data_IF_106664853000
#
_entry.id   IF_106664853000
#
_cell.length_a   1.000
_cell.length_b   1.000
_cell.length_c   1.000
_cell.angle_alpha   90.00
_cell.angle_beta   90.00
_cell.angle_gamma   90.00
#
_symmetry.space_group_name_H-M   'P 1'
#
loop_
_entity.id
_entity.type
_entity.pdbx_description
1 polymer ?
#
# COMPACT_ATOMS: atom_id res chain seq x y z
N UNK A 1 -58.53 -8.41 36.27
CA UNK A 1 -57.26 -8.16 37.18
C UNK A 1 -56.60 -8.93 36.85
N UNK A 2 -55.56 -9.07 36.40
CA UNK A 2 -54.22 -8.34 35.75
C UNK A 2 -53.29 -8.89 34.77
N UNK A 3 -53.70 -8.39 33.40
CA UNK A 3 -52.44 -8.80 32.87
C UNK A 3 -51.00 -9.02 33.25
N UNK A 4 -50.58 -10.47 32.28
CA UNK A 4 -50.03 -11.09 31.37
C UNK A 4 -49.01 -10.21 30.89
N UNK A 5 -48.34 -9.87 31.12
CA UNK A 5 -46.89 -8.56 30.75
C UNK A 5 -45.80 -9.72 29.90
N UNK A 6 -45.82 -9.85 28.86
CA UNK A 6 -44.75 -10.50 27.67
C UNK A 6 -43.50 -9.41 27.82
N UNK A 7 -42.56 -9.89 28.13
CA UNK A 7 -41.27 -9.18 28.52
C UNK A 7 -40.92 -9.34 26.69
N UNK A 8 -41.07 -8.53 25.66
CA UNK A 8 -40.32 -8.75 24.42
C UNK A 8 -38.58 -8.49 24.61
N UNK A 9 -37.90 -9.20 24.77
CA UNK A 9 -36.43 -9.53 24.66
C UNK A 9 -36.41 -8.77 23.52
N UNK A 10 -35.98 -7.35 23.16
CA UNK A 10 -35.56 -7.02 21.83
C UNK A 10 -34.01 -7.22 21.51
N UNK A 11 -33.57 -8.15 20.49
CA UNK A 11 -32.15 -8.09 19.97
C UNK A 11 -31.45 -7.03 19.32
N UNK A 12 -31.27 -6.25 20.40
CA UNK A 12 -30.38 -5.28 20.19
C UNK A 12 -29.36 -5.91 18.96
N UNK A 13 -29.29 -6.07 17.55
CA UNK A 13 -28.38 -6.29 16.41
C UNK A 13 -27.06 -5.32 16.38
N UNK A 14 -26.32 -5.26 17.23
CA UNK A 14 -24.81 -4.49 17.32
C UNK A 14 -24.58 -4.94 15.85
N UNK A 15 -24.68 -3.51 14.88
CA UNK A 15 -23.90 -3.61 13.47
C UNK A 15 -22.35 -3.49 14.18
N UNK A 16 -21.55 -4.63 13.77
CA UNK A 16 -20.09 -4.74 14.16
C UNK A 16 -19.22 -3.72 13.02
N UNK A 17 -19.25 -2.36 13.11
CA UNK A 17 -18.71 -1.40 12.05
C UNK A 17 -17.31 -1.77 12.45
N UNK A 18 -16.51 -2.46 10.99
CA UNK A 18 -15.13 -3.20 10.77
C UNK A 18 -14.62 -1.53 10.82
N UNK A 19 -13.89 -1.47 12.15
CA UNK A 19 -12.50 -0.69 11.98
C UNK A 19 -11.82 -0.83 11.68
N UNK A 20 -10.84 -0.59 10.72
CA UNK A 20 -9.25 -0.85 10.86
C UNK A 20 -8.77 -0.68 11.72
N UNK A 21 -7.56 -1.68 11.50
CA UNK A 21 -6.50 -1.60 12.71
C UNK A 21 -5.16 -0.90 12.34
N UNK A 22 -4.98 -0.03 13.10
CA UNK A 22 -3.78 0.83 13.12
C UNK A 22 -2.37 -0.41 13.40
N UNK A 23 -1.73 -0.36 12.30
CA UNK A 23 -0.65 -1.73 12.70
C UNK A 23 0.61 -0.92 13.16
N UNK A 24 1.17 0.15 12.17
CA UNK A 24 2.70 0.63 12.15
C UNK A 24 2.52 2.11 12.13
N UNK A 25 2.91 2.81 13.22
CA UNK A 25 3.09 4.37 12.86
C UNK A 25 4.59 4.55 12.72
N UNK A 26 4.40 5.41 11.57
CA UNK A 26 5.36 6.14 10.77
C UNK A 26 5.64 7.83 11.07
N UNK A 27 6.35 8.10 12.15
CA UNK A 27 6.79 9.65 12.58
C UNK A 27 4.91 10.09 13.04
N UNK A 28 3.87 11.10 12.41
CA UNK A 28 2.55 11.56 12.08
C UNK A 28 1.67 10.05 11.26
N UNK A 29 2.03 9.54 10.35
CA UNK A 29 1.47 8.77 10.04
C UNK A 29 1.12 7.15 10.15
N UNK A 30 0.25 7.04 10.01
CA UNK A 30 -0.93 5.43 9.89
C UNK A 30 -0.43 4.48 9.21
N UNK A 31 0.13 3.17 9.18
CA UNK A 31 -0.14 2.14 8.24
C UNK A 31 -1.18 1.20 9.08
N UNK A 32 -2.08 1.06 8.73
CA UNK A 32 -3.26 0.01 8.52
C UNK A 32 -3.68 -1.57 8.56
N UNK A 33 -4.14 -2.06 9.00
CA UNK A 33 -3.93 -3.54 8.17
C UNK A 33 -4.30 -4.14 7.23
N UNK A 34 -5.40 -3.36 6.78
CA UNK A 34 -5.85 -3.53 5.45
C UNK A 34 -4.79 -3.34 4.65
N UNK A 35 -4.09 -1.98 4.81
CA UNK A 35 -3.06 -1.34 4.04
C UNK A 35 -1.85 -2.51 3.54
N UNK A 36 -1.34 -3.23 4.77
CA UNK A 36 -0.23 -4.47 4.55
C UNK A 36 -1.35 -5.58 3.88
N UNK A 37 -2.32 -5.67 4.05
CA UNK A 37 -2.58 -6.59 2.93
C UNK A 37 -2.72 -7.06 2.20
N UNK A 38 -3.30 -5.44 1.32
CA UNK A 38 -3.74 -4.55 -0.02
C UNK A 38 -2.02 -4.72 -0.55
N UNK A 39 -0.85 -4.17 0.59
CA UNK A 39 0.56 -4.81 -0.52
C UNK A 39 0.79 -5.64 -0.11
N UNK A 40 0.33 -7.04 0.31
CA UNK A 40 0.63 -8.42 -0.32
C UNK A 40 0.28 -8.82 -1.54
N UNK A 41 -1.05 -8.49 -1.64
CA UNK A 41 -2.04 -9.34 -2.96
C UNK A 41 -1.54 -8.08 -4.00
N UNK A 42 -1.69 -6.92 -3.79
CA UNK A 42 -1.02 -6.01 -4.64
C UNK A 42 0.67 -6.79 -5.76
N UNK A 43 1.91 -7.17 -4.46
CA UNK A 43 2.95 -7.65 -5.11
C UNK A 43 2.67 -9.11 -5.52
N UNK A 44 1.95 -9.84 -4.74
CA UNK A 44 1.12 -11.30 -5.21
C UNK A 44 1.12 -11.01 -7.02
N UNK A 45 -0.28 -10.31 -7.65
CA UNK A 45 -0.89 -9.90 -8.62
C UNK A 45 0.44 -9.64 -9.37
N UNK A 46 1.06 -8.41 -8.99
CA UNK A 46 2.34 -7.64 -9.88
C UNK A 46 3.41 -9.08 -10.36
N UNK A 47 3.66 -9.81 -9.98
CA UNK A 47 4.44 -10.90 -9.46
C UNK A 47 3.60 -12.07 -10.30
N UNK A 48 1.92 -12.55 -10.84
CA UNK A 48 1.67 -13.57 -11.19
C UNK A 48 1.97 -14.69 -9.74
N UNK A 49 2.07 -14.44 -8.81
CA UNK A 49 1.80 -15.40 -7.71
C UNK A 49 1.08 -15.19 -6.84
N UNK A 50 0.81 -16.89 -6.12
CA UNK A 50 -0.68 -17.00 -5.43
C UNK A 50 -0.43 -16.10 -4.24
N UNK A 51 -1.69 -15.34 -3.94
CA UNK A 51 -1.75 -14.69 -2.77
C UNK A 51 -1.67 -15.39 -1.19
N UNK A 52 -0.62 -15.28 -0.42
CA UNK A 52 -0.73 -15.83 0.56
C UNK A 52 -0.15 -14.67 1.85
N UNK A 53 -0.59 -14.58 2.75
CA UNK A 53 -1.18 -13.68 3.93
C UNK A 53 -0.53 -14.38 5.20
N UNK A 54 0.91 -14.88 5.09
CA UNK A 54 1.79 -15.09 6.03
C UNK A 54 2.34 -13.47 7.29
N UNK A 55 2.76 -14.00 7.74
CA UNK A 55 3.51 -13.35 9.01
C UNK A 55 4.86 -12.60 8.20
N UNK A 56 5.36 -13.57 7.08
CA UNK A 56 6.14 -13.38 6.70
C UNK A 56 6.37 -12.21 5.96
N UNK A 57 5.14 -12.65 4.68
CA UNK A 57 4.84 -11.38 3.55
C UNK A 57 4.31 -10.59 4.33
N UNK A 58 3.09 -10.32 5.78
CA UNK A 58 3.15 -9.49 6.11
C UNK A 58 4.00 -8.28 6.84
N UNK A 59 5.35 -8.63 7.16
CA UNK A 59 5.92 -8.07 7.40
C UNK A 59 6.72 -7.44 6.88
N UNK A 60 7.28 -7.94 5.38
CA UNK A 60 7.76 -7.35 4.11
C UNK A 60 7.23 -6.44 3.86
N UNK A 61 5.71 -6.58 3.70
CA UNK A 61 4.65 -5.16 3.48
C UNK A 61 4.98 -4.37 3.87
N UNK A 62 4.76 -4.80 5.46
CA UNK A 62 5.01 -3.64 6.30
C UNK A 62 6.12 -2.89 5.93
N UNK A 63 7.49 -3.55 6.10
CA UNK A 63 8.80 -2.92 5.65
C UNK A 63 8.76 -2.12 4.73
N UNK A 64 8.30 -1.96 3.72
CA UNK A 64 8.22 -1.47 2.02
C UNK A 64 7.11 -0.72 2.42
N UNK A 65 6.00 -1.01 3.08
CA UNK A 65 5.04 0.41 3.44
C UNK A 65 5.80 1.46 4.31
N UNK A 66 6.67 1.08 5.31
CA UNK A 66 7.39 2.08 6.05
C UNK A 66 8.07 2.48 5.38
N UNK A 67 9.46 2.19 4.22
CA UNK A 67 10.13 2.95 3.31
C UNK A 67 9.30 4.30 2.92
N UNK A 68 8.30 3.37 1.95
CA UNK A 68 7.27 4.31 1.22
C UNK A 68 6.79 5.86 1.87
N UNK A 69 6.23 5.50 3.14
CA UNK A 69 5.91 6.46 3.63
C UNK A 69 6.94 7.62 3.98
N UNK A 70 8.71 6.79 4.28
CA UNK A 70 9.68 8.08 4.74
C UNK A 70 10.13 8.77 3.12
N UNK A 71 9.74 8.02 2.15
CA UNK A 71 9.83 8.73 0.71
C UNK A 71 8.70 9.60 0.73
N UNK A 72 7.61 9.36 0.73
CA UNK A 72 6.19 10.35 0.56
C UNK A 72 6.68 11.13 1.21
N UNK A 73 6.98 11.42 2.58
CA UNK A 73 6.86 12.38 3.45
C UNK A 73 8.80 13.33 2.74
N UNK A 74 9.54 12.42 2.48
CA UNK A 74 10.56 13.45 1.45
C UNK A 74 10.00 14.14 0.38
N UNK A 75 9.14 13.37 -0.22
CA UNK A 75 8.81 13.87 -1.45
C UNK A 75 7.95 15.39 -1.33
N UNK A 76 7.42 15.29 0.05
CA UNK A 76 6.31 16.28 0.18
C UNK A 76 6.95 17.34 0.94
N UNK A 77 8.04 17.28 1.45
CA UNK A 77 8.99 18.40 2.16
C UNK A 77 9.69 19.24 1.54
N UNK A 78 10.26 18.24 0.25
CA UNK A 78 10.85 18.85 -1.15
C UNK A 78 10.19 19.26 -2.26
N UNK A 79 8.51 19.28 -1.83
CA UNK A 79 7.74 19.86 -3.03
C UNK A 79 7.80 18.81 -4.38
N UNK A 80 9.02 17.53 -4.07
CA UNK A 80 8.99 16.99 -5.65
C UNK A 80 7.56 16.57 -6.15
N UNK A 81 7.49 16.88 -7.69
CA UNK A 81 6.23 16.52 -8.48
C UNK A 81 4.96 15.37 -8.41
N UNK A 82 4.67 15.29 -7.99
CA UNK A 82 3.37 13.66 -8.28
C UNK A 82 2.74 14.24 -9.55
N UNK A 83 2.21 12.75 -10.03
CA UNK A 83 1.57 12.73 -10.98
C UNK A 83 -0.06 13.14 -10.80
N UNK A 84 -0.13 14.24 -12.16
CA UNK A 84 -1.69 14.77 -11.63
C UNK A 84 -2.73 13.98 -12.78
N UNK A 85 -4.06 14.05 -12.26
CA UNK A 85 -4.89 13.72 -12.73
C UNK A 85 -4.92 12.68 -14.31
N UNK A 86 -4.36 13.69 -15.31
CA UNK A 86 -4.26 13.26 -16.44
C UNK A 86 -2.67 12.43 -16.66
N UNK A 87 -1.82 12.42 -16.01
CA UNK A 87 -0.75 11.37 -16.10
C UNK A 87 -1.38 9.98 -15.47
N UNK A 88 -2.62 10.51 -14.60
CA UNK A 88 -2.70 9.02 -14.06
C UNK A 88 -3.61 8.29 -15.11
N UNK A 89 -4.81 8.83 -15.58
CA UNK A 89 -5.55 8.31 -16.33
C UNK A 89 -5.75 7.13 -17.13
N UNK A 90 -3.73 7.51 -18.12
CA UNK A 90 -3.51 6.13 -18.82
C UNK A 90 -3.20 5.12 -18.36
N UNK A 91 -2.63 4.93 -17.24
CA UNK A 91 -1.86 4.15 -16.36
C UNK A 91 -2.59 3.18 -16.13
N UNK A 92 -3.62 2.69 -15.52
CA UNK A 92 -4.07 1.06 -16.17
C UNK A 92 -3.97 0.86 -17.36
N UNK A 93 -4.94 1.68 -18.62
CA UNK A 93 -4.56 1.24 -20.15
C UNK A 93 -3.47 0.91 -20.26
N UNK A 94 -2.13 1.23 -20.25
CA UNK A 94 -0.55 1.26 -20.49
C UNK A 94 -0.08 -0.17 -19.47
N UNK A 95 -0.76 -0.64 -18.61
CA UNK A 95 -0.44 -1.69 -17.39
C UNK A 95 -1.08 -2.23 -18.43
N UNK A 96 -2.19 -2.20 -18.57
CA UNK A 96 -3.16 -3.15 -19.38
C UNK A 96 -2.71 -4.33 -21.02
N UNK A 97 -1.90 -3.42 -21.34
CA UNK A 97 -1.68 -3.21 -22.93
C UNK A 97 0.13 -3.97 -22.65
N UNK A 98 0.75 -3.82 -21.49
CA UNK A 98 1.99 -4.27 -21.35
C UNK A 98 1.36 -5.86 -21.32
N UNK A 99 0.93 -6.23 -19.74
CA UNK A 99 0.94 -7.50 -19.29
C UNK A 99 -0.32 -8.14 -19.20
N UNK A 100 -1.40 -7.47 -20.29
CA UNK A 100 -2.77 -8.37 -21.03
C UNK A 100 -2.78 -8.07 -22.41
N UNK A 101 -1.88 -7.98 -23.41
CA UNK A 101 -1.97 -7.51 -24.25
C UNK A 101 -3.33 -6.35 -24.92
N UNK A 102 -3.44 -5.75 -23.84
CA UNK A 102 -4.74 -4.82 -24.04
C UNK A 102 -6.50 -5.45 -23.85
N UNK A 103 -6.32 -6.56 -23.15
CA UNK A 103 -7.45 -7.13 -22.79
C UNK A 103 -7.48 -6.23 -21.47
N UNK A 104 -8.21 -5.51 -21.31
CA UNK A 104 -9.12 -4.73 -20.20
C UNK A 104 -10.25 -5.71 -18.97
N UNK A 105 -10.78 -6.28 -19.84
CA UNK A 105 -11.86 -7.55 -19.45
C UNK A 105 -10.87 -8.84 -18.60
N UNK A 106 -9.72 -8.84 -19.12
CA UNK A 106 -8.98 -10.06 -18.51
C UNK A 106 -8.45 -9.49 -17.49
N UNK A 107 -7.73 -8.18 -17.40
CA UNK A 107 -7.17 -7.18 -16.04
C UNK A 107 -8.30 -7.43 -14.99
N UNK A 108 -9.47 -6.73 -15.04
CA UNK A 108 -10.30 -7.03 -14.72
C UNK A 108 -10.77 -8.27 -13.60
N UNK A 109 -10.55 -9.11 -14.25
CA UNK A 109 -11.10 -10.67 -13.66
C UNK A 109 -9.96 -10.80 -12.79
N UNK A 110 -8.77 -10.90 -13.57
CA UNK A 110 -7.58 -11.18 -13.21
C UNK A 110 -7.57 -10.60 -11.59
N UNK A 111 -7.83 -9.22 -11.51
CA UNK A 111 -7.68 -7.78 -10.37
C UNK A 111 -8.51 -9.15 -9.48
N UNK A 112 -9.77 -9.24 -9.49
CA UNK A 112 -10.98 -9.34 -8.51
C UNK A 112 -10.60 -10.93 -8.51
N UNK A 113 -10.34 -11.71 -8.68
CA UNK A 113 -9.56 -13.09 -8.04
C UNK A 113 -8.09 -12.70 -7.28
N UNK A 114 -7.72 -11.88 -7.18
CA UNK A 114 -6.82 -11.09 -5.88
C UNK A 114 -7.25 -9.96 -5.20
N UNK A 115 -8.41 -9.89 -5.11
CA UNK A 115 -9.14 -9.21 -4.34
C UNK A 115 -8.68 -7.86 -4.17
N UNK A 116 -8.48 -7.24 -5.32
CA UNK A 116 -7.83 -6.05 -5.52
C UNK A 116 -8.62 -5.56 -6.61
N UNK A 117 -8.88 -3.95 -6.86
CA UNK A 117 -10.33 -3.23 -7.45
C UNK A 117 -9.01 -2.37 -8.39
N UNK A 118 -9.71 -2.34 -9.57
CA UNK A 118 -8.55 -1.47 -10.85
C UNK A 118 -8.20 -0.09 -9.91
N UNK A 119 -8.91 0.82 -8.95
CA UNK A 119 -8.64 1.96 -8.66
C UNK A 119 -7.22 1.87 -8.20
N UNK A 120 -7.44 0.76 -6.85
CA UNK A 120 -6.04 0.03 -5.70
C UNK A 120 -5.02 -0.18 -7.01
N UNK A 121 -5.07 -0.24 -7.79
CA UNK A 121 -3.66 -0.90 -9.03
C UNK A 121 -3.12 0.45 -9.79
N UNK A 122 -4.60 1.62 -9.70
CA UNK A 122 -3.95 2.66 -10.46
C UNK A 122 -3.61 3.55 -9.72
N UNK A 123 -3.61 3.52 -8.19
CA UNK A 123 -3.26 3.71 -6.83
C UNK A 123 -1.65 3.72 -6.57
N UNK A 124 -1.63 2.33 -6.80
CA UNK A 124 -0.05 1.81 -6.65
C UNK A 124 0.96 1.98 -7.49
N UNK A 125 0.20 1.87 -9.48
CA UNK A 125 1.24 2.66 -10.22
C UNK A 125 1.60 4.10 -10.25
N UNK A 126 0.48 4.36 -9.93
CA UNK A 126 0.92 6.16 -9.72
C UNK A 126 1.93 6.27 -8.45
N UNK A 127 1.79 5.71 -7.62
CA UNK A 127 2.95 5.78 -6.25
C UNK A 127 4.46 5.21 -7.05
N UNK A 128 4.34 4.23 -7.81
CA UNK A 128 5.81 3.62 -8.03
C UNK A 128 6.38 4.71 -9.48
N UNK A 129 5.37 5.12 -10.16
CA UNK A 129 5.70 5.94 -11.00
C UNK A 129 6.14 7.74 -10.37
N UNK A 130 5.26 8.00 -9.07
CA UNK A 130 6.29 9.21 -8.15
C UNK A 130 7.85 8.90 -7.79
N UNK A 131 7.60 7.44 -7.42
CA UNK A 131 9.05 7.14 -6.70
C UNK A 131 9.72 7.13 -7.67
N UNK A 132 9.40 6.69 -8.82
CA UNK A 132 10.90 6.76 -9.92
C UNK A 132 11.30 7.90 -10.55
N UNK A 133 10.10 9.24 -10.87
CA UNK A 133 10.84 10.34 -10.36
C UNK A 133 11.31 10.95 -9.55
N UNK A 134 10.78 10.60 -8.45
CA UNK A 134 11.85 11.24 -7.18
C UNK A 134 13.10 10.48 -6.84
N UNK A 135 13.61 9.29 -7.43
CA UNK A 135 14.12 8.98 -7.57
C UNK A 135 15.48 9.52 -8.50
N UNK A 136 15.07 9.95 -9.61
CA UNK A 136 15.63 10.57 -10.47
C UNK A 136 16.21 11.59 -10.33
N UNK A 137 15.17 12.40 -10.11
CA UNK A 137 15.84 13.90 -9.63
C UNK A 137 16.22 13.75 -8.35
N UNK A 138 16.48 13.27 -7.01
CA UNK A 138 16.95 13.41 -5.79
C UNK A 138 18.25 12.65 -5.84
N UNK A 139 18.40 11.28 -6.53
CA UNK A 139 19.48 10.49 -6.50
C UNK A 139 20.29 10.64 -7.97
N UNK A 140 19.64 11.41 -8.68
CA UNK A 140 19.96 11.63 -10.29
C UNK A 140 20.36 9.98 -10.56
N UNK A 141 19.58 8.83 -10.58
CA UNK A 141 19.37 7.40 -10.80
C UNK A 141 18.97 7.19 -12.52
N UNK A 142 20.16 7.97 -12.73
CA UNK A 142 19.77 8.32 -14.84
C UNK A 142 20.96 7.60 -15.14
N UNK A 143 22.01 7.41 -14.35
CA UNK A 143 22.99 6.48 -14.66
C UNK A 143 22.99 5.21 -14.29
N UNK A 144 23.53 4.04 -14.86
CA UNK A 144 23.25 2.70 -14.46
C UNK A 144 24.32 2.18 -13.75
N UNK A 145 24.40 2.90 -12.74
CA UNK A 145 25.43 2.68 -11.36
C UNK A 145 24.99 1.91 -10.48
N UNK A 146 25.62 1.25 -9.72
CA UNK A 146 25.72 0.77 -8.22
C UNK A 146 25.70 1.63 -7.20
N UNK A 147 26.52 2.91 -7.57
CA UNK A 147 25.91 3.98 -6.74
C UNK A 147 24.75 4.05 -5.92
N UNK A 148 23.91 4.19 -7.15
CA UNK A 148 22.18 4.67 -6.54
C UNK A 148 21.56 4.42 -6.11
N UNK A 149 21.70 2.94 -5.92
CA UNK A 149 21.22 1.62 -5.17
C UNK A 149 21.68 1.88 -4.06
N UNK A 150 22.88 1.56 -3.77
CA UNK A 150 23.94 2.21 -2.34
C UNK A 150 23.42 3.00 -1.70
N UNK A 151 23.29 4.66 -2.55
CA UNK A 151 22.79 5.81 -1.91
C UNK A 151 21.59 5.31 -1.38
N UNK A 152 20.51 4.81 -2.28
CA UNK A 152 19.19 5.06 -1.97
C UNK A 152 19.08 4.04 -0.58
N UNK A 153 19.40 3.14 -0.29
CA UNK A 153 19.70 1.94 0.78
C UNK A 153 20.19 2.74 1.88
N UNK A 154 21.24 3.74 1.68
CA UNK A 154 22.09 4.21 2.78
C UNK A 154 21.20 5.47 3.36
N UNK A 155 20.15 6.11 2.45
CA UNK A 155 19.31 7.15 2.87
C UNK A 155 18.14 6.23 3.79
N UNK A 156 17.66 5.48 3.07
CA UNK A 156 16.35 4.85 3.66
C UNK A 156 16.89 4.61 5.10
N UNK A 157 17.88 4.10 5.38
CA UNK A 157 18.57 3.28 6.74
C UNK A 157 18.84 4.48 7.48
N UNK A 158 18.94 5.69 7.02
CA UNK A 158 19.06 7.17 7.60
C UNK A 158 17.85 7.17 8.22
N UNK A 159 16.89 7.53 7.21
CA UNK A 159 15.55 7.91 7.73
C UNK A 159 15.24 6.77 8.49
N UNK A 160 14.82 6.04 8.81
CA UNK A 160 14.53 4.39 9.20
C UNK A 160 15.23 5.35 11.18
N UNK A 161 16.39 5.53 11.19
CA UNK A 161 17.09 5.89 12.61
C UNK A 161 15.89 7.24 12.73
N UNK A 162 16.12 8.51 12.09
CA UNK A 162 15.70 9.37 12.12
C UNK A 162 14.23 9.54 12.87
N UNK A 163 13.59 8.61 11.70
CA UNK A 163 11.95 8.51 12.18
C UNK A 163 11.90 7.35 13.28
N UNK A 164 10.38 8.28 13.95
CA UNK A 164 9.67 7.20 15.31
C UNK A 164 9.10 6.13 14.22
N UNK A 165 9.51 5.03 14.57
CA UNK A 165 8.37 3.58 13.61
C UNK A 165 8.47 2.98 15.11
N UNK A 166 6.99 2.76 15.21
CA UNK A 166 6.26 1.89 16.54
C UNK A 166 5.46 0.99 15.59
N UNK A 167 5.44 -0.18 16.20
CA UNK A 167 4.40 -1.45 15.59
C UNK A 167 3.82 -1.63 16.81
N UNK A 168 2.49 -1.44 16.75
CA UNK A 168 1.37 -1.39 17.32
C UNK A 168 0.80 -3.32 16.77
N UNK A 169 1.21 -4.00 16.26
CA UNK A 169 1.66 -5.28 15.87
C UNK A 169 2.74 -6.34 16.75
N UNK A 170 2.74 -6.97 17.39
CA UNK A 170 3.73 -7.25 17.56
C UNK A 170 4.57 -8.36 16.40
N UNK A 171 3.82 -8.94 15.53
CA UNK A 171 3.89 -9.90 14.79
C UNK A 171 4.65 -9.14 13.63
N UNK A 172 4.46 -7.89 13.50
CA UNK A 172 5.03 -7.12 12.39
C UNK A 172 6.67 -6.60 12.99
N UNK A 173 6.72 -6.61 14.23
CA UNK A 173 8.25 -6.16 14.51
C UNK A 173 9.52 -7.11 14.36
N UNK A 174 10.51 -6.54 13.82
CA UNK A 174 11.76 -6.89 13.34
C UNK A 174 12.20 -7.86 14.51
#
# INVERSE_FOLDING_TARGET
>A
MRCLVLLLLGVVAVSAEVVDRTSVRVGTRIIASSEIDLRVRLAAFQNREKVEISVVRRREAARQLIDQRLVEREMELGHYPRLDAAQRAPLLIVYAAQAFGGDVGGLGASLASYGITPAELEADLARQADLLTFLGLRFRINDETRKGDEDLEGWIQDQRRRTVIEYLQRELAP
#
